data_IF_366150334188
#
_entry.id   IF_366150334188
#
_cell.length_a   1.000
_cell.length_b   1.000
_cell.length_c   1.000
_cell.angle_alpha   90.00
_cell.angle_beta   90.00
_cell.angle_gamma   90.00
#
_symmetry.space_group_name_H-M   'P 1'
#
loop_
_entity.id
_entity.type
_entity.pdbx_description
1 polymer ?
#
# COMPACT_ATOMS: atom_id res chain seq x y z
N UNK A 1 -3.05 -15.14 -8.69
CA UNK A 1 -3.16 -14.38 -10.53
C UNK A 1 -1.74 -13.28 -10.46
N UNK A 2 -1.75 -12.62 -9.60
CA UNK A 2 -0.63 -11.50 -9.82
C UNK A 2 1.16 -11.97 -10.41
N UNK A 3 1.29 -13.22 -8.84
CA UNK A 3 2.21 -14.00 -9.18
C UNK A 3 2.85 -14.94 -10.62
N UNK A 4 1.20 -14.96 -11.25
CA UNK A 4 1.43 -15.92 -12.59
C UNK A 4 2.16 -15.54 -13.64
N UNK A 5 2.24 -14.15 -13.65
CA UNK A 5 3.01 -13.17 -14.65
C UNK A 5 4.33 -13.24 -15.04
N UNK A 6 5.00 -14.03 -13.63
CA UNK A 6 6.64 -14.37 -13.60
C UNK A 6 7.55 -13.05 -13.65
N UNK A 7 6.95 -12.13 -13.44
CA UNK A 7 7.90 -11.16 -13.57
C UNK A 7 9.56 -11.27 -12.80
N UNK A 8 10.43 -11.12 -13.32
CA UNK A 8 11.79 -11.46 -12.73
C UNK A 8 12.07 -10.39 -11.63
N UNK A 9 11.57 -8.96 -11.39
CA UNK A 9 11.78 -8.55 -10.19
C UNK A 9 10.44 -8.44 -9.03
N UNK A 10 9.24 -9.48 -9.54
CA UNK A 10 8.28 -9.72 -8.38
C UNK A 10 8.61 -11.20 -7.66
N UNK A 11 9.37 -12.05 -8.19
CA UNK A 11 9.11 -13.58 -8.03
C UNK A 11 10.44 -13.52 -6.70
N UNK A 12 11.16 -12.88 -6.53
CA UNK A 12 11.91 -12.87 -5.11
C UNK A 12 11.11 -12.57 -3.77
N UNK A 13 10.38 -11.50 -4.12
CA UNK A 13 9.01 -11.19 -2.94
C UNK A 13 8.04 -11.96 -2.83
N UNK A 14 7.70 -13.12 -3.24
CA UNK A 14 6.45 -14.21 -3.80
C UNK A 14 6.09 -14.29 -2.09
N UNK A 15 7.14 -14.72 -1.16
CA UNK A 15 6.88 -14.88 -0.06
C UNK A 15 6.25 -13.91 0.63
N UNK A 16 7.03 -12.86 0.77
CA UNK A 16 6.64 -11.80 1.43
C UNK A 16 5.54 -11.03 1.66
N UNK A 17 5.12 -10.93 0.28
CA UNK A 17 3.91 -10.67 -0.87
C UNK A 17 2.31 -11.87 -0.31
N UNK A 18 2.83 -12.96 -0.36
CA UNK A 18 2.24 -14.14 0.32
C UNK A 18 1.68 -14.10 2.02
N UNK A 19 2.64 -13.62 2.86
CA UNK A 19 2.51 -13.21 4.06
C UNK A 19 1.97 -12.15 4.62
N UNK A 20 2.07 -11.03 3.36
CA UNK A 20 1.29 -9.79 3.77
C UNK A 20 -0.66 -10.04 3.44
N UNK A 21 -0.59 -10.95 2.66
CA UNK A 21 -2.08 -11.37 2.39
C UNK A 21 -2.59 -12.39 3.40
N UNK A 22 -2.02 -13.02 4.29
CA UNK A 22 -2.74 -13.59 5.68
C UNK A 22 -2.60 -12.92 6.98
N UNK A 23 -3.82 -12.98 7.43
CA UNK A 23 -4.19 -11.91 8.50
C UNK A 23 -3.19 -12.05 9.39
N UNK A 24 -2.96 -12.92 9.71
CA UNK A 24 -2.03 -13.69 10.99
C UNK A 24 -0.28 -13.42 11.08
N UNK A 25 -0.14 -13.31 9.76
CA UNK A 25 0.78 -12.98 9.43
C UNK A 25 1.44 -11.30 9.73
N UNK A 26 0.46 -10.24 8.86
CA UNK A 26 -0.04 -9.64 8.53
C UNK A 26 1.06 -8.45 9.28
N UNK A 27 0.93 -8.27 10.70
CA UNK A 27 1.51 -7.56 11.19
C UNK A 27 3.02 -7.86 11.39
N UNK A 28 3.37 -9.04 11.88
CA UNK A 28 4.60 -9.54 12.03
C UNK A 28 5.47 -8.97 10.81
N UNK A 29 4.91 -9.14 9.51
CA UNK A 29 5.54 -9.06 8.26
C UNK A 29 5.48 -7.84 8.06
N UNK A 30 4.81 -6.77 7.80
CA UNK A 30 5.26 -5.13 8.18
C UNK A 30 5.88 -4.70 8.91
N UNK A 31 6.22 -4.97 10.36
CA UNK A 31 7.46 -4.94 11.72
C UNK A 31 9.11 -5.66 10.28
N UNK A 32 8.91 -6.70 10.02
CA UNK A 32 10.28 -7.23 8.81
C UNK A 32 10.44 -7.05 7.81
N UNK A 33 9.55 -6.36 6.95
CA UNK A 33 9.57 -6.23 5.41
C UNK A 33 9.40 -4.47 5.14
N UNK A 34 10.03 -4.18 5.95
CA UNK A 34 10.10 -2.41 5.60
C UNK A 34 9.99 -2.19 4.43
N UNK A 35 9.34 -1.11 4.07
CA UNK A 35 9.90 0.07 2.09
C UNK A 35 10.55 0.72 2.22
N UNK A 36 11.29 1.43 3.81
CA UNK A 36 11.91 2.62 3.91
C UNK A 36 13.58 2.23 2.64
N UNK A 37 13.86 3.12 2.32
CA UNK A 37 15.50 2.80 1.94
C UNK A 37 16.42 2.47 2.31
N UNK A 38 16.75 2.53 3.73
CA UNK A 38 17.62 2.52 4.70
C UNK A 38 17.60 0.50 4.98
N UNK A 39 16.33 0.25 4.74
CA UNK A 39 15.96 -1.33 5.16
C UNK A 39 16.71 -2.07 4.19
N UNK A 40 17.02 -1.72 2.95
CA UNK A 40 17.67 -2.32 1.99
C UNK A 40 16.25 -3.73 1.20
N UNK A 41 15.67 -4.35 1.63
CA UNK A 41 14.60 -4.93 1.51
C UNK A 41 14.13 -5.19 0.21
N UNK A 42 13.97 -4.14 -0.84
CA UNK A 42 13.50 -4.04 -1.91
C UNK A 42 14.75 -3.37 -2.63
N UNK A 43 15.27 -4.14 -3.59
CA UNK A 43 15.93 -3.58 -4.86
C UNK A 43 15.41 -2.20 -5.23
N UNK A 44 16.33 -0.80 -5.68
CA UNK A 44 15.54 -0.24 -6.39
C UNK A 44 14.64 -0.60 -7.70
N UNK A 45 15.25 -1.26 -8.74
CA UNK A 45 14.95 -1.90 -9.68
C UNK A 45 13.37 -2.16 -9.84
N UNK A 46 13.70 -3.23 -8.58
CA UNK A 46 12.20 -3.57 -8.62
C UNK A 46 11.06 -3.41 -8.23
N UNK A 47 11.44 -1.93 -7.09
CA UNK A 47 10.80 -1.14 -6.48
C UNK A 47 9.14 -0.95 -7.68
N UNK A 48 9.76 -0.66 -8.40
CA UNK A 48 8.63 0.18 -9.42
C UNK A 48 7.76 -0.88 -9.75
N UNK A 49 7.86 -2.24 -9.41
CA UNK A 49 7.02 -3.14 -9.71
C UNK A 49 6.43 -3.75 -8.20
N UNK A 50 7.15 -3.64 -7.61
CA UNK A 50 6.76 -4.24 -6.37
C UNK A 50 6.02 -3.51 -5.73
N UNK A 51 6.31 -2.18 -5.12
CA UNK A 51 5.89 -1.51 -4.71
C UNK A 51 3.97 -0.73 -4.80
N UNK A 52 3.83 -0.98 -5.86
CA UNK A 52 2.34 -0.86 -6.24
C UNK A 52 1.73 -1.91 -6.31
N UNK A 53 2.11 -3.09 -5.88
CA UNK A 53 1.30 -4.48 -5.59
C UNK A 53 1.08 -4.18 -4.20
N UNK A 54 2.20 -3.88 -2.98
CA UNK A 54 2.24 -3.99 -2.08
C UNK A 54 1.25 -2.52 -1.38
N UNK A 55 1.42 -1.36 -1.88
CA UNK A 55 -0.07 -0.37 -1.88
C UNK A 55 -1.43 -0.81 -1.82
N UNK A 56 -1.98 -1.48 -3.22
CA UNK A 56 -2.51 -2.41 -3.64
C UNK A 56 -3.30 -3.15 -2.30
N UNK A 57 -2.13 -4.06 -1.73
CA UNK A 57 -2.70 -5.18 -0.69
C UNK A 57 -3.49 -3.96 0.27
N UNK A 58 -2.37 -3.34 0.82
CA UNK A 58 -2.16 -2.85 2.29
C UNK A 58 -3.81 -1.63 1.98
N UNK A 59 -4.11 -0.80 0.65
CA UNK A 59 -5.47 -0.49 0.81
C UNK A 59 -6.68 -1.35 0.53
N UNK A 60 -6.63 -2.44 0.20
CA UNK A 60 -7.54 -3.06 0.52
C UNK A 60 -7.84 -3.98 1.89
N UNK A 61 -6.59 -4.17 2.79
CA UNK A 61 -6.60 -4.41 4.25
C UNK A 61 -6.96 -3.38 4.79
N UNK A 62 -6.86 -2.16 4.12
CA UNK A 62 -7.45 -0.77 5.14
C UNK A 62 -9.14 -0.66 5.28
N UNK A 63 -9.36 -1.13 3.86
CA UNK A 63 -10.90 -1.20 3.49
C UNK A 63 -11.79 -2.03 3.84
N UNK A 64 -11.40 -3.16 4.09
CA UNK A 64 -12.01 -4.31 4.30
C UNK A 64 -12.49 -4.10 6.01
N UNK A 65 -13.98 -4.52 5.85
CA UNK A 65 -14.53 -4.60 7.59
C UNK A 65 -13.97 -5.91 8.32
N UNK A 66 -13.02 -6.68 7.79
CA UNK A 66 -13.11 -7.96 8.45
C UNK A 66 -12.82 -7.59 9.73
N UNK A 67 -13.76 -7.98 10.92
CA UNK A 67 -13.45 -7.72 12.35
C UNK A 67 -14.09 -6.54 12.75
N UNK A 68 -14.64 -5.52 12.50
CA UNK A 68 -15.67 -4.35 12.24
C UNK A 68 -17.07 -4.32 14.01
N UNK A 69 -16.86 -5.42 13.97
CA UNK A 69 -17.76 -6.00 15.04
C UNK A 69 -17.15 -5.85 16.65
N UNK A 70 -15.77 -6.04 17.00
CA UNK A 70 -14.75 -5.99 18.32
C UNK A 70 -14.16 -4.77 18.73
N UNK A 71 -14.32 -3.19 19.75
CA UNK A 71 -13.57 -2.59 19.83
C UNK A 71 -12.50 -2.09 19.30
N UNK A 72 -12.17 -1.21 18.60
CA UNK A 72 -10.99 -1.04 18.16
C UNK A 72 -10.15 -1.08 17.20
N UNK A 73 -10.25 -3.12 16.50
CA UNK A 73 -9.31 -3.50 15.84
C UNK A 73 -8.79 -3.10 14.48
N UNK A 74 -9.96 -2.42 14.16
CA UNK A 74 -10.20 -1.28 11.92
C UNK A 74 -9.34 -0.54 12.87
N UNK A 75 -9.57 0.42 13.75
CA UNK A 75 -8.73 1.45 13.93
C UNK A 75 -7.15 1.08 13.64
N UNK A 76 -6.69 0.14 14.73
CA UNK A 76 -5.16 -0.08 14.93
C UNK A 76 -5.03 -0.82 13.89
N UNK A 77 -5.75 -1.10 13.06
CA UNK A 77 -5.02 -1.51 11.67
C UNK A 77 -4.79 -0.61 11.03
N UNK A 78 -5.82 0.27 10.88
CA UNK A 78 -5.46 1.46 9.89
C UNK A 78 -4.43 2.45 10.40
N UNK A 79 -4.09 2.42 11.59
CA UNK A 79 -2.87 3.06 12.10
C UNK A 79 -1.74 2.10 11.76
N UNK A 80 -1.39 1.09 11.80
CA UNK A 80 -0.25 0.20 11.52
C UNK A 80 -0.21 0.45 10.42
N UNK A 81 -1.03 0.72 9.36
CA UNK A 81 -0.94 0.78 7.87
C UNK A 81 -0.34 2.02 7.71
N UNK A 82 -0.89 3.26 8.00
CA UNK A 82 -0.74 4.34 7.84
C UNK A 82 1.17 4.38 8.26
N UNK A 83 1.36 3.76 9.57
CA UNK A 83 2.79 4.34 10.29
C UNK A 83 3.67 3.09 8.91
N UNK A 84 3.30 2.56 8.72
CA UNK A 84 4.12 1.68 7.19
C UNK A 84 4.19 2.90 6.40
N UNK A 85 3.25 3.65 5.75
CA UNK A 85 3.42 4.30 4.74
C UNK A 85 4.19 5.56 4.56
N UNK A 86 4.27 6.07 6.34
CA UNK A 86 5.49 6.64 6.64
C UNK A 86 7.11 6.53 6.08
N UNK A 87 7.24 5.60 5.63
CA UNK A 87 8.47 4.83 5.15
C UNK A 87 8.55 5.21 3.72
N UNK A 88 7.68 5.51 3.21
CA UNK A 88 7.69 5.55 1.61
C UNK A 88 7.95 6.26 0.97
N UNK A 89 8.28 6.46 -0.43
CA UNK A 89 8.79 7.95 -0.78
C UNK A 89 7.29 8.81 -1.70
N UNK A 90 7.74 10.09 -1.64
CA UNK A 90 6.81 10.61 -2.47
C UNK A 90 5.89 10.40 -3.37
N UNK A 91 6.67 9.58 -4.56
CA UNK A 91 5.72 9.22 -5.74
C UNK A 91 4.75 7.74 -5.28
N UNK A 92 5.22 7.14 -4.03
CA UNK A 92 4.72 5.94 -3.92
C UNK A 92 3.29 6.68 -2.62
N UNK A 93 3.39 7.57 -2.22
CA UNK A 93 2.46 7.86 -1.41
C UNK A 93 1.61 8.80 -1.87
N UNK A 94 1.57 9.04 -3.21
CA UNK A 94 0.98 9.41 -4.16
C UNK A 94 0.02 8.53 -4.56
N UNK A 95 0.74 7.61 -5.36
CA UNK A 95 -0.02 6.30 -5.90
C UNK A 95 -0.98 5.85 -4.98
N UNK A 96 -0.55 5.70 -3.71
CA UNK A 96 -1.57 5.17 -2.76
C UNK A 96 -2.63 6.05 -2.79
N UNK A 97 -2.43 7.98 -2.66
CA UNK A 97 -3.36 8.35 -2.36
C UNK A 97 -4.32 8.47 -3.16
N UNK A 98 -4.01 8.05 -4.38
CA UNK A 98 -4.56 8.36 -6.27
C UNK A 98 -5.85 7.09 -6.10
N UNK A 99 -5.26 6.12 -5.53
CA UNK A 99 -6.40 4.97 -4.91
C UNK A 99 -7.52 5.13 -5.05
N UNK A 100 -7.46 5.80 -3.42
CA UNK A 100 -9.19 6.48 -3.21
C UNK A 100 -10.10 7.46 -3.88
N UNK A 101 -8.82 7.84 -4.34
CA UNK A 101 -9.30 9.67 -5.26
C UNK A 101 -9.74 9.37 -6.72
N UNK A 102 -9.61 8.17 -7.44
CA UNK A 102 -9.88 7.70 -8.85
C UNK A 102 -11.54 7.42 -8.66
N UNK A 103 -11.69 6.86 -7.83
CA UNK A 103 -13.23 7.11 -7.65
C UNK A 103 -14.41 8.28 -7.69
N UNK A 104 -13.93 9.62 -6.91
CA UNK A 104 -13.86 10.68 -7.44
C UNK A 104 -13.45 10.98 -8.36
N UNK A 105 -12.49 10.89 -8.90
CA UNK A 105 -12.40 11.53 -10.35
C UNK A 105 -12.95 11.81 -11.26
N UNK A 106 -14.39 11.05 -11.92
CA UNK A 106 -14.97 11.57 -12.59
C UNK A 106 -15.60 12.19 -12.41
N UNK A 107 -16.21 12.56 -11.03
CA UNK A 107 -16.77 13.99 -10.30
C UNK A 107 -16.17 15.17 -9.99
N UNK A 108 -15.06 15.26 -10.54
CA UNK A 108 -14.01 16.32 -10.37
C UNK A 108 -13.44 16.93 -11.51
N UNK A 109 -14.81 18.19 -11.77
CA UNK A 109 -14.14 18.98 -13.26
C UNK A 109 -12.85 19.50 -13.21
N UNK A 110 -11.93 19.60 -12.21
CA UNK A 110 -10.71 20.41 -11.85
C UNK A 110 -9.32 19.37 -11.69
N UNK A 111 -8.54 19.49 -11.83
CA UNK A 111 -7.14 18.77 -11.28
C UNK A 111 -7.58 19.23 -9.48
N UNK A 112 -6.72 18.35 -8.49
CA UNK A 112 -7.01 19.14 -7.28
C UNK A 112 -5.78 20.36 -7.18
N UNK A 113 -4.50 20.32 -8.12
CA UNK A 113 -3.72 21.16 -8.23
C UNK A 113 -4.15 22.84 -9.24
N UNK A 114 -5.24 22.65 -9.81
CA UNK A 114 -5.69 23.87 -10.30
C UNK A 114 -6.83 24.77 -9.75
N UNK A 115 -7.10 23.96 -8.65
CA UNK A 115 -8.21 24.32 -7.62
C UNK A 115 -7.66 25.75 -7.22
N UNK A 116 -6.17 25.26 -6.24
CA UNK A 116 -5.31 26.11 -5.54
C UNK A 116 -5.09 27.41 -6.18
N UNK A 117 -4.80 27.59 -7.43
CA UNK A 117 -4.19 28.95 -8.49
C UNK A 117 -5.46 29.44 -8.70
N UNK A 118 -6.96 29.09 -8.04
CA UNK A 118 -7.81 29.99 -8.67
C UNK A 118 -7.99 30.77 -7.75
N UNK A 119 -7.52 30.89 -6.58
CA UNK A 119 -8.14 31.64 -5.18
C UNK A 119 -6.89 32.75 -5.29
#
# INVERSE_FOLDING_TARGET
CVLNYKNKSVVPYKTNLQNLVDEKKFKEQLTLFKITEDAKNIHPEDREHVVPIILRILYGKMTIKLGADKKGGGQARRSLVMRYLAGCNENELKMFIEMPFSHFAPYMDMKPKEILQTV
#
